data_IF_928597752018
#
_entry.id   IF_928597752018
#
_cell.length_a   1.000
_cell.length_b   1.000
_cell.length_c   1.000
_cell.angle_alpha   90.00
_cell.angle_beta   90.00
_cell.angle_gamma   90.00
#
_symmetry.space_group_name_H-M   'P 1'
#
loop_
_entity.id
_entity.type
_entity.pdbx_description
1 polymer ?
#
# COMPACT_ATOMS: atom_id res chain seq x y z
N UNK A 1 41.26 -4.60 19.25
CA UNK A 1 39.68 -5.25 18.58
C UNK A 1 39.49 -4.72 17.43
N UNK A 2 39.21 -5.19 16.40
CA UNK A 2 38.81 -4.49 14.99
C UNK A 2 37.23 -3.99 15.22
N UNK A 3 37.30 -2.69 15.26
CA UNK A 3 35.76 -2.14 14.87
C UNK A 3 35.01 -3.17 14.00
N UNK A 4 34.09 -3.61 14.13
CA UNK A 4 33.08 -4.40 12.85
C UNK A 4 32.73 -3.42 12.70
N UNK A 5 32.18 -3.21 11.18
CA UNK A 5 31.97 -2.18 10.16
C UNK A 5 30.55 -2.58 10.95
N UNK A 6 29.69 -0.96 11.10
CA UNK A 6 28.19 -1.09 10.93
C UNK A 6 27.77 -1.36 9.35
N UNK A 7 26.62 -2.07 9.79
CA UNK A 7 25.75 -2.10 8.94
C UNK A 7 24.74 -0.86 8.08
N UNK A 8 25.24 -1.03 6.69
CA UNK A 8 24.17 0.65 6.69
C UNK A 8 23.26 0.46 5.75
N UNK A 9 22.17 1.00 6.70
CA UNK A 9 20.96 0.73 6.30
C UNK A 9 20.54 2.28 5.25
N UNK A 10 19.70 2.55 4.46
CA UNK A 10 18.92 3.44 3.49
C UNK A 10 17.68 3.25 4.04
N UNK A 11 17.17 4.47 5.17
CA UNK A 11 15.51 4.56 5.33
C UNK A 11 15.12 5.08 4.01
N UNK A 12 14.55 4.88 3.65
CA UNK A 12 13.67 5.33 2.30
C UNK A 12 12.13 6.14 2.84
N UNK A 13 11.75 7.14 2.46
CA UNK A 13 10.27 7.41 3.27
C UNK A 13 9.80 8.94 2.21
N UNK A 14 8.75 9.39 2.27
CA UNK A 14 7.79 10.55 1.88
C UNK A 14 7.11 9.89 0.64
N UNK A 15 7.32 10.01 -0.38
CA UNK A 15 7.29 9.69 -1.51
C UNK A 15 5.71 10.03 -2.07
N UNK A 16 5.44 9.79 -3.48
CA UNK A 16 4.58 10.29 -4.04
C UNK A 16 2.87 10.31 -3.67
N UNK A 17 2.65 9.37 -2.71
CA UNK A 17 1.33 9.24 -2.63
C UNK A 17 0.63 10.32 -1.25
N UNK A 18 -0.95 10.28 -1.02
CA UNK A 18 -1.13 10.71 -0.33
C UNK A 18 -0.67 10.83 1.26
N UNK A 19 -0.13 9.78 1.43
CA UNK A 19 0.29 9.25 2.87
C UNK A 19 1.52 9.73 3.15
N UNK A 20 2.54 10.49 2.31
CA UNK A 20 3.70 11.16 2.04
C UNK A 20 3.83 11.43 3.64
N UNK A 21 3.12 12.31 4.21
CA UNK A 21 3.53 12.52 5.52
C UNK A 21 3.53 11.73 6.95
N UNK A 22 2.54 10.82 6.61
CA UNK A 22 2.77 9.51 7.43
C UNK A 22 4.08 8.60 7.09
N UNK A 23 4.05 8.69 6.38
CA UNK A 23 5.43 8.12 5.65
C UNK A 23 6.86 8.55 6.53
N UNK A 24 7.20 10.02 6.28
CA UNK A 24 7.82 10.88 6.81
C UNK A 24 7.85 10.84 8.50
N UNK A 25 6.28 10.67 9.17
CA UNK A 25 6.58 10.85 10.81
C UNK A 25 6.83 9.30 11.08
N UNK A 26 6.63 8.40 10.14
CA UNK A 26 7.03 6.63 10.56
C UNK A 26 8.49 6.82 10.35
N UNK A 27 9.08 7.23 9.12
CA UNK A 27 10.68 7.70 9.44
C UNK A 27 11.40 8.36 10.49
N UNK A 28 10.41 9.52 11.38
CA UNK A 28 11.25 9.91 12.58
C UNK A 28 11.10 8.99 13.94
N UNK A 29 9.79 7.96 13.92
CA UNK A 29 10.25 7.55 14.90
C UNK A 29 11.27 6.04 14.39
N UNK A 30 11.85 5.44 12.97
CA UNK A 30 12.63 4.49 13.19
C UNK A 30 13.68 5.59 13.18
N UNK A 31 13.76 6.61 12.89
CA UNK A 31 15.12 6.85 12.82
C UNK A 31 15.66 7.44 14.76
N UNK A 32 14.28 7.73 15.72
CA UNK A 32 14.67 7.52 16.72
C UNK A 32 14.79 5.90 17.32
N UNK A 33 14.72 4.99 17.14
CA UNK A 33 14.14 3.57 17.17
C UNK A 33 15.36 3.03 17.01
N UNK A 34 16.27 3.20 15.99
CA UNK A 34 17.18 2.65 15.61
C UNK A 34 18.73 2.67 16.15
N UNK A 35 19.29 1.48 16.32
CA UNK A 35 20.19 1.06 16.79
C UNK A 35 21.43 1.67 16.41
N UNK A 36 22.45 2.94 16.50
CA UNK A 36 23.49 3.45 16.27
C UNK A 36 24.57 2.74 16.37
N UNK A 37 25.14 2.18 17.87
CA UNK A 37 25.94 1.49 17.73
C UNK A 37 26.12 0.19 16.59
N UNK A 38 24.97 -0.15 16.06
CA UNK A 38 25.00 -1.78 14.75
C UNK A 38 24.62 -1.01 14.03
N UNK A 39 24.04 0.05 13.57
CA UNK A 39 23.58 0.48 12.12
C UNK A 39 24.64 2.04 12.08
N UNK A 40 24.73 2.16 10.40
CA UNK A 40 24.93 3.33 10.08
C UNK A 40 23.62 3.77 9.07
N UNK A 41 23.32 4.61 9.37
CA UNK A 41 21.66 5.52 8.72
C UNK A 41 22.11 6.71 7.72
N UNK A 42 21.40 5.84 6.11
CA UNK A 42 21.86 7.01 5.12
C UNK A 42 19.96 6.95 4.91
N UNK A 43 19.32 8.46 5.58
CA UNK A 43 18.33 8.49 5.14
C UNK A 43 18.17 9.26 3.95
N UNK A 44 17.31 8.74 3.12
CA UNK A 44 16.71 8.99 1.77
C UNK A 44 14.91 10.00 1.74
N UNK A 45 14.69 10.65 1.17
CA UNK A 45 13.03 11.49 1.41
C UNK A 45 13.47 11.25 0.07
N UNK A 46 11.94 11.06 -0.67
CA UNK A 46 11.38 10.79 -1.91
C UNK A 46 10.46 12.18 -1.78
N UNK A 47 10.65 13.42 -2.45
CA UNK A 47 9.83 14.48 -2.47
C UNK A 47 8.38 14.20 -3.20
N UNK A 48 7.44 14.81 -2.86
CA UNK A 48 5.96 14.72 -3.59
C UNK A 48 6.24 14.71 -5.44
N UNK A 49 7.18 15.50 -5.75
CA UNK A 49 6.99 15.44 -7.09
C UNK A 49 8.13 14.08 -8.04
N UNK A 50 8.68 13.52 -6.61
CA UNK A 50 9.35 12.26 -7.25
C UNK A 50 11.12 12.25 -6.99
N UNK A 51 11.69 13.76 -7.17
CA UNK A 51 12.80 13.77 -6.79
C UNK A 51 13.23 12.74 -5.19
N UNK A 52 14.30 12.07 -5.22
CA UNK A 52 15.13 11.05 -4.23
C UNK A 52 16.08 12.19 -4.12
N UNK A 53 16.28 12.74 -2.97
CA UNK A 53 17.03 13.60 -1.46
C UNK A 53 17.64 12.95 -0.68
N UNK A 54 18.52 13.34 0.01
CA UNK A 54 19.56 13.21 1.31
C UNK A 54 18.93 14.09 2.13
N UNK A 55 18.37 13.67 3.46
CA UNK A 55 17.60 14.63 4.32
C UNK A 55 18.46 14.19 5.71
N UNK A 56 18.42 14.97 6.51
CA UNK A 56 18.73 14.79 7.46
C UNK A 56 18.03 13.69 8.59
N UNK A 57 18.95 13.32 9.52
CA UNK A 57 19.01 12.03 10.18
C UNK A 57 18.30 12.43 11.44
N UNK A 58 18.27 13.60 11.85
CA UNK A 58 17.50 13.84 12.82
C UNK A 58 15.93 13.81 13.33
N UNK A 59 15.73 12.74 14.22
CA UNK A 59 14.52 12.64 14.08
C UNK A 59 13.05 13.51 14.46
N UNK A 60 13.54 14.64 15.26
CA UNK A 60 12.63 15.67 15.78
C UNK A 60 12.39 16.52 14.37
N UNK A 61 13.25 16.64 13.50
CA UNK A 61 12.92 17.28 12.62
C UNK A 61 11.67 16.57 11.25
N UNK A 62 11.41 15.38 11.59
CA UNK A 62 10.11 14.60 11.33
C UNK A 62 9.03 14.93 12.02
N UNK A 63 8.85 15.13 13.35
CA UNK A 63 8.24 15.07 14.21
C UNK A 63 6.74 16.24 13.98
N UNK A 64 5.48 16.40 14.09
CA UNK A 64 4.60 17.21 13.99
C UNK A 64 5.24 18.39 14.56
N UNK A 65 5.08 19.71 14.14
CA UNK A 65 5.45 20.56 14.90
C UNK A 65 4.41 21.83 14.65
N UNK A 66 3.57 22.57 15.43
CA UNK A 66 2.49 23.46 15.21
C UNK A 66 1.33 22.63 14.57
N UNK A 67 0.88 21.93 14.68
CA UNK A 67 -0.22 21.09 13.94
C UNK A 67 0.47 21.00 12.68
N UNK A 68 1.81 20.98 12.15
CA UNK A 68 1.69 21.42 10.85
C UNK A 68 2.61 19.33 10.49
N UNK A 69 2.10 18.89 9.47
CA UNK A 69 2.78 17.38 9.18
C UNK A 69 4.21 17.57 8.38
N UNK A 70 5.44 16.71 8.86
CA UNK A 70 6.42 16.70 8.32
C UNK A 70 6.27 16.43 6.93
N UNK A 71 7.51 16.87 5.58
CA UNK A 71 7.60 17.21 4.37
C UNK A 71 9.05 16.85 4.30
N UNK A 72 9.23 15.52 3.38
CA UNK A 72 10.67 15.75 2.24
C UNK A 72 11.35 17.13 2.56
N UNK A 73 10.54 18.08 1.67
CA UNK A 73 11.07 19.41 1.15
C UNK A 73 11.79 19.71 2.52
N UNK A 74 11.00 20.04 3.65
CA UNK A 74 11.31 20.61 4.96
C UNK A 74 12.64 20.04 5.54
N UNK A 75 12.42 18.48 5.47
CA UNK A 75 14.30 18.34 5.90
C UNK A 75 15.19 18.11 4.99
N UNK A 76 14.65 18.06 3.41
CA UNK A 76 16.18 17.62 2.56
C UNK A 76 17.50 18.40 2.74
N UNK A 77 18.28 18.15 2.37
CA UNK A 77 19.64 18.49 2.55
C UNK A 77 19.88 19.32 1.01
N UNK A 78 20.05 20.68 0.60
CA UNK A 78 19.85 21.58 -0.60
C UNK A 78 20.89 20.57 -0.98
N UNK A 79 20.67 20.25 -2.79
CA UNK A 79 21.65 20.39 -3.78
C UNK A 79 22.16 18.77 -3.40
N UNK A 80 21.23 17.99 -2.92
CA UNK A 80 21.50 16.56 -2.57
C UNK A 80 20.73 15.62 -3.35
N UNK A 81 20.39 15.94 -4.64
CA UNK A 81 19.98 14.87 -5.30
C UNK A 81 20.33 13.10 -5.41
N UNK A 82 19.55 12.10 -5.59
CA UNK A 82 20.45 11.02 -5.39
C UNK A 82 19.65 10.34 -6.98
N UNK A 83 20.56 9.34 -7.32
CA UNK A 83 20.65 8.89 -9.15
C UNK A 83 20.45 7.40 -8.57
N UNK A 84 19.77 6.70 -8.69
CA UNK A 84 20.58 4.99 -8.39
C UNK A 84 20.98 5.34 -9.50
N UNK A 85 22.42 4.24 -9.71
CA UNK A 85 23.23 3.50 -10.71
C UNK A 85 22.62 2.38 -11.00
N UNK A 86 22.39 1.88 -12.16
CA UNK A 86 21.53 0.49 -12.90
C UNK A 86 22.63 -0.45 -13.57
N UNK A 87 24.24 0.21 -13.28
CA UNK A 87 25.29 -0.91 -13.59
C UNK A 87 25.42 -2.20 -13.07
N UNK A 88 26.01 -2.97 -12.96
CA UNK A 88 26.23 -4.11 -12.66
C UNK A 88 27.38 -3.91 -11.54
N UNK A 89 27.13 -4.45 -10.79
CA UNK A 89 27.86 -4.53 -9.43
C UNK A 89 27.77 -2.97 -8.70
N UNK A 90 27.59 -2.12 -8.89
CA UNK A 90 26.94 -0.86 -8.12
C UNK A 90 25.99 -1.25 -7.39
N UNK A 91 26.28 -1.29 -6.27
CA UNK A 91 25.12 -1.01 -4.83
C UNK A 91 25.30 0.39 -4.57
N UNK A 92 25.13 1.13 -5.50
CA UNK A 92 25.93 2.78 -4.68
C UNK A 92 25.53 3.71 -5.38
N UNK A 93 24.71 4.02 -4.24
CA UNK A 93 23.74 5.51 -4.35
C UNK A 93 24.31 6.50 -4.71
N UNK A 94 24.34 7.58 -5.79
CA UNK A 94 25.48 8.38 -6.37
C UNK A 94 24.01 9.65 -6.14
N UNK A 95 25.39 11.04 -5.46
CA UNK A 95 24.20 12.30 -5.22
C UNK A 95 24.84 12.99 -6.35
N UNK A 96 24.02 13.71 -6.89
CA UNK A 96 24.27 14.55 -8.03
C UNK A 96 23.77 15.97 -7.69
N UNK A 97 24.56 17.13 -7.39
CA UNK A 97 24.18 18.40 -7.03
C UNK A 97 24.19 19.37 -8.50
N UNK A 98 23.80 20.19 -8.73
CA UNK A 98 23.82 21.29 -9.76
C UNK A 98 25.33 21.49 -10.31
N UNK A 99 25.67 21.32 -11.23
CA UNK A 99 27.16 21.65 -11.23
C UNK A 99 28.52 20.90 -10.46
N UNK A 100 27.86 19.94 -9.70
CA UNK A 100 28.99 19.29 -8.99
C UNK A 100 28.96 17.74 -10.07
N UNK A 101 30.11 17.07 -9.44
CA UNK A 101 30.51 15.89 -9.77
C UNK A 101 29.82 15.03 -9.08
N UNK A 102 29.45 13.71 -9.66
CA UNK A 102 28.42 12.82 -8.91
C UNK A 102 29.47 12.28 -8.05
N UNK A 103 29.25 12.54 -6.62
CA UNK A 103 29.48 11.87 -5.81
C UNK A 103 28.67 10.79 -5.17
N UNK A 104 29.95 9.45 -5.06
CA UNK A 104 29.20 8.05 -4.57
C UNK A 104 28.57 8.18 -2.96
N UNK A 105 27.81 7.92 -2.20
CA UNK A 105 27.41 7.50 -1.29
C UNK A 105 28.04 6.53 -0.18
N UNK A 106 28.58 5.39 -1.16
CA UNK A 106 29.39 4.63 -1.38
C UNK A 106 27.72 3.15 -0.65
N UNK A 107 28.45 1.62 -0.82
CA UNK A 107 27.33 0.49 -0.58
C UNK A 107 26.64 0.88 0.08
N UNK A 108 24.69 0.67 0.36
CA UNK A 108 24.10 0.18 1.55
C UNK A 108 23.86 -1.39 1.52
N UNK A 109 23.97 -1.67 2.70
CA UNK A 109 23.75 -3.03 2.64
C UNK A 109 22.05 -3.30 2.61
N UNK A 110 20.95 -2.83 3.54
CA UNK A 110 20.14 -2.95 3.18
C UNK A 110 19.10 -1.54 3.04
N UNK A 111 18.33 -1.70 2.36
CA UNK A 111 17.38 -0.41 1.92
C UNK A 111 15.65 -1.15 3.24
N UNK A 112 15.24 -0.32 4.03
CA UNK A 112 14.45 0.27 4.72
C UNK A 112 13.18 0.73 4.00
N UNK A 113 12.83 0.74 3.53
CA UNK A 113 11.50 1.34 2.76
C UNK A 113 10.45 1.44 3.42
N UNK A 114 10.07 2.83 3.92
CA UNK A 114 8.88 3.48 4.74
C UNK A 114 7.55 4.49 3.93
N UNK A 115 7.47 3.47 2.48
CA UNK A 115 6.42 4.09 1.42
C UNK A 115 5.12 3.53 1.45
N UNK A 116 4.29 4.28 1.53
CA UNK A 116 3.01 3.80 1.04
C UNK A 116 2.26 4.47 -0.14
N UNK A 117 1.17 3.13 -0.43
CA UNK A 117 0.37 3.21 -1.32
C UNK A 117 1.52 3.08 -3.03
N UNK A 118 0.96 3.72 -3.92
CA UNK A 118 1.76 3.81 -5.23
C UNK A 118 2.86 4.24 -5.40
N UNK A 119 3.91 3.67 -6.25
CA UNK A 119 5.19 3.48 -5.86
C UNK A 119 6.05 2.96 -4.88
N UNK A 120 5.41 2.22 -3.68
CA UNK A 120 6.03 1.96 -2.16
C UNK A 120 5.71 0.88 -2.85
N UNK A 121 4.11 0.37 -2.27
CA UNK A 121 3.68 -0.80 -1.96
C UNK A 121 3.23 -1.77 -3.44
N UNK A 122 3.41 -1.07 -4.34
CA UNK A 122 3.11 -1.61 -5.24
C UNK A 122 3.72 -2.58 -6.35
N UNK A 123 4.83 -2.76 -6.10
CA UNK A 123 6.31 -3.55 -6.50
C UNK A 123 7.23 -2.91 -7.21
N UNK A 124 7.02 -1.72 -7.62
CA UNK A 124 7.56 -0.31 -8.37
C UNK A 124 9.13 -0.02 -7.89
N UNK A 125 9.21 -0.16 -6.52
CA UNK A 125 10.02 0.17 -5.68
C UNK A 125 10.95 -0.95 -5.35
N UNK A 126 10.19 -1.83 -5.43
CA UNK A 126 10.68 -3.52 -5.02
C UNK A 126 11.11 -3.47 -6.29
N UNK A 127 11.05 -3.66 -7.87
CA UNK A 127 11.40 -3.76 -9.01
C UNK A 127 12.66 -3.09 -8.87
N UNK A 128 13.00 -1.45 -8.76
CA UNK A 128 14.35 -0.94 -9.22
C UNK A 128 15.23 -1.81 -8.19
N UNK A 129 14.82 -2.21 -7.00
CA UNK A 129 16.10 -2.12 -5.89
C UNK A 129 16.13 -4.00 -6.57
N UNK A 130 15.46 -4.62 -6.90
CA UNK A 130 15.91 -6.25 -7.81
C UNK A 130 16.70 -5.95 -8.90
N UNK A 131 16.39 -4.84 -10.02
CA UNK A 131 17.40 -5.05 -10.80
C UNK A 131 18.51 -3.80 -10.12
N UNK A 132 18.89 -3.55 -9.09
CA UNK A 132 20.27 -3.41 -8.94
C UNK A 132 20.97 -3.71 -7.74
N UNK A 133 20.21 -5.09 -7.60
CA UNK A 133 20.62 -6.08 -6.32
C UNK A 133 20.89 -5.70 -5.18
N UNK A 134 20.26 -4.83 -4.70
CA UNK A 134 20.27 -3.85 -3.69
C UNK A 134 19.36 -4.81 -2.59
N UNK A 135 19.51 -5.08 -1.53
CA UNK A 135 18.56 -5.72 -0.73
C UNK A 135 17.83 -5.02 0.35
N UNK A 136 16.55 -5.10 0.58
CA UNK A 136 15.51 -4.27 0.92
C UNK A 136 14.86 -5.07 2.01
N UNK A 137 14.11 -4.40 3.18
CA UNK A 137 12.99 -4.95 3.63
C UNK A 137 11.57 -4.90 3.85
N UNK A 138 10.73 -5.92 3.90
CA UNK A 138 9.25 -6.04 3.34
C UNK A 138 9.59 -7.21 2.26
N UNK A 139 8.27 -6.89 1.69
CA UNK A 139 7.09 -7.81 0.87
C UNK A 139 8.42 -7.56 -1.03
N UNK A 140 8.20 -8.86 -1.47
CA UNK A 140 8.86 -8.53 -2.89
C UNK A 140 7.48 -8.33 -3.85
N UNK A 141 8.01 -8.08 -4.90
CA UNK A 141 7.40 -7.53 -6.09
C UNK A 141 6.21 -8.24 -6.28
N UNK A 142 6.12 -8.91 -6.31
CA UNK A 142 4.68 -10.02 -6.24
C UNK A 142 4.02 -9.75 -5.27
N UNK A 143 4.13 -9.99 -4.33
CA UNK A 143 3.28 -9.57 -3.03
C UNK A 143 2.81 -8.12 -2.30
N UNK A 144 3.47 -7.23 -3.10
CA UNK A 144 3.45 -5.82 -3.12
C UNK A 144 2.19 -5.27 -4.36
N UNK A 145 2.48 -5.56 -5.49
CA UNK A 145 1.88 -5.74 -6.10
C UNK A 145 0.47 -6.57 -6.39
N UNK A 146 0.50 -8.02 -5.95
CA UNK A 146 -1.28 -8.60 -5.25
C UNK A 146 -1.63 -7.80 -3.93
N UNK A 147 -0.97 -7.38 -3.32
CA UNK A 147 -1.24 -7.27 -1.85
C UNK A 147 -2.15 -6.23 -2.23
N UNK A 148 -1.36 -4.93 -3.04
CA UNK A 148 -2.17 -3.68 -3.34
C UNK A 148 -3.65 -3.59 -3.90
N UNK A 149 -3.54 -4.89 -4.96
CA UNK A 149 -4.66 -5.09 -6.01
C UNK A 149 -5.66 -5.61 -4.91
N UNK A 150 -7.01 -5.21 -4.71
CA UNK A 150 -7.88 -5.73 -3.67
C UNK A 150 -8.47 -7.24 -4.62
N UNK A 151 -8.68 -6.96 -6.10
CA UNK A 151 -9.19 -7.74 -6.73
C UNK A 151 -8.43 -9.24 -6.81
N UNK A 152 -7.40 -9.23 -7.30
CA UNK A 152 -5.64 -9.98 -7.24
C UNK A 152 -5.41 -10.63 -6.09
N UNK A 153 -5.50 -9.64 -4.73
CA UNK A 153 -5.57 -10.27 -3.18
C UNK A 153 -6.23 -11.05 -2.81
N UNK A 154 -8.06 -10.66 -3.36
CA UNK A 154 -8.84 -11.77 -2.32
C UNK A 154 -9.21 -12.73 -3.59
N UNK A 155 -8.72 -12.93 -4.92
CA UNK A 155 -8.81 -14.06 -5.80
C UNK A 155 -8.07 -15.28 -5.55
N UNK A 156 -6.05 -14.47 -4.92
CA UNK A 156 -5.41 -15.23 -4.38
C UNK A 156 -5.80 -15.89 -2.83
N UNK A 157 -6.34 -15.16 -1.95
CA UNK A 157 -6.88 -15.76 -0.97
C UNK A 157 -8.32 -16.99 -0.86
N UNK A 158 -8.93 -16.29 -1.54
CA UNK A 158 -10.14 -17.37 -1.70
C UNK A 158 -9.31 -18.67 -2.57
N UNK A 159 -8.35 -19.08 -3.45
CA UNK A 159 -7.77 -19.88 -4.01
C UNK A 159 -7.19 -21.00 -3.25
N UNK A 160 -6.95 -20.10 -1.86
CA UNK A 160 -5.95 -20.86 -0.43
C UNK A 160 -7.00 -21.17 0.38
N UNK A 161 -8.38 -21.16 0.02
CA UNK A 161 -9.32 -21.10 1.15
C UNK A 161 -9.80 -20.12 2.66
N UNK A 162 -8.66 -19.18 2.08
CA UNK A 162 -9.47 -18.29 3.20
C UNK A 162 -10.49 -17.81 3.10
N UNK A 163 -11.09 -16.86 4.28
CA UNK A 163 -12.21 -16.49 4.20
C UNK A 163 -12.52 -15.33 3.65
N UNK A 164 -12.56 -14.94 2.85
CA UNK A 164 -12.80 -13.35 2.34
C UNK A 164 -15.15 -12.81 1.93
N UNK A 165 -14.66 -11.83 2.51
CA UNK A 165 -15.69 -11.07 2.59
C UNK A 165 -17.02 -11.03 0.74
N UNK A 166 -18.01 -11.01 0.09
CA UNK A 166 -18.23 -11.10 -0.94
C UNK A 166 -18.69 -10.13 -1.86
N UNK A 167 -17.97 -10.21 -2.70
CA UNK A 167 -17.52 -8.74 -3.87
C UNK A 167 -17.46 -8.74 -5.71
N UNK A 168 -17.99 -7.57 -6.17
CA UNK A 168 -18.30 -8.22 -7.42
C UNK A 168 -17.07 -6.75 -7.76
N UNK A 169 -16.20 -6.79 -9.05
CA UNK A 169 -15.48 -6.63 -9.54
C UNK A 169 -15.98 -5.42 -10.32
N UNK A 170 -15.95 -3.98 -10.60
CA UNK A 170 -16.27 -2.97 -11.81
C UNK A 170 -15.44 -2.48 -12.34
N UNK A 171 -15.01 -3.15 -13.92
CA UNK A 171 -14.33 -2.58 -14.90
C UNK A 171 -14.79 -1.47 -15.62
N UNK A 172 -13.97 -0.98 -16.07
CA UNK A 172 -13.78 0.50 -16.78
C UNK A 172 -14.96 0.17 -18.20
N UNK A 173 -14.17 -0.88 -18.73
CA UNK A 173 -14.79 -1.73 -20.08
C UNK A 173 -16.67 -2.04 -20.03
N UNK A 174 -16.65 -2.28 -18.27
CA UNK A 174 -17.79 -3.21 -18.54
C UNK A 174 -19.06 -2.31 -18.36
N UNK A 175 -18.64 -0.70 -17.29
CA UNK A 175 -19.11 0.38 -16.62
C UNK A 175 -19.67 0.79 -17.76
N UNK A 176 -19.10 1.47 -18.78
CA UNK A 176 -18.66 2.34 -19.33
C UNK A 176 -18.90 1.97 -21.60
N UNK A 177 -19.07 0.41 -21.53
CA UNK A 177 -18.72 0.34 -22.48
C UNK A 177 -17.31 0.53 -23.38
N UNK A 178 -17.58 -0.50 -24.79
CA UNK A 178 -16.13 -0.17 -25.44
C UNK A 178 -15.81 1.25 -26.02
N UNK A 179 -15.51 2.22 -25.64
CA UNK A 179 -15.16 3.48 -26.37
C UNK A 179 -14.61 2.84 -27.75
N UNK A 180 -14.88 2.48 -28.45
CA UNK A 180 -14.04 3.18 -30.30
C UNK A 180 -12.75 3.32 -29.51
N UNK A 181 -11.56 2.42 -30.01
CA UNK A 181 -10.24 3.32 -29.84
C UNK A 181 -10.27 4.47 -30.81
N UNK A 182 -9.84 5.77 -31.02
CA UNK A 182 -10.08 6.60 -31.21
C UNK A 182 -9.05 6.21 -32.64
N UNK A 183 -7.82 5.49 -32.13
CA UNK A 183 -6.29 5.91 -33.05
C UNK A 183 -6.77 4.17 -33.93
N UNK A 184 -7.49 3.16 -33.36
CA UNK A 184 -8.50 2.44 -34.41
C UNK A 184 -9.20 3.02 -35.57
N UNK A 185 -9.97 3.60 -35.16
CA UNK A 185 -11.08 4.59 -36.20
C UNK A 185 -10.03 5.10 -37.38
N UNK A 186 -8.94 5.96 -37.22
CA UNK A 186 -8.08 6.53 -37.97
C UNK A 186 -7.62 5.81 -38.83
N UNK A 187 -7.15 4.78 -38.36
CA UNK A 187 -6.43 3.49 -39.64
C UNK A 187 -7.23 2.64 -40.40
N UNK A 188 -8.64 2.98 -40.29
CA UNK A 188 -9.66 2.16 -40.82
C UNK A 188 -10.03 2.94 -42.47
N UNK A 189 -9.82 4.54 -41.73
CA UNK A 189 -10.22 5.54 -42.98
C UNK A 189 -9.30 5.76 -43.92
N UNK A 190 -8.18 5.65 -43.87
CA UNK A 190 -6.65 6.03 -44.74
C UNK A 190 -6.82 4.81 -45.80
N UNK A 191 -7.61 3.66 -45.18
CA UNK A 191 -7.70 2.55 -46.53
C UNK A 191 -8.52 3.14 -47.19
N UNK A 192 -9.54 3.45 -47.10
CA UNK A 192 -10.58 3.78 -48.37
C UNK A 192 -10.26 5.46 -49.12
N UNK A 193 -10.13 4.47 -50.22
CA UNK A 193 -9.13 6.00 -51.03
C UNK A 193 -10.28 6.89 -51.67
N UNK A 194 -9.40 7.99 -51.93
CA UNK A 194 -9.80 9.27 -52.48
C UNK A 194 -11.04 9.04 -53.69
N UNK A 195 -12.02 9.98 -53.51
CA UNK A 195 -13.08 10.58 -54.62
C UNK A 195 -13.87 10.93 -53.68
N UNK A 196 -13.58 12.51 -53.53
CA UNK A 196 -14.91 14.09 -54.21
C UNK A 196 -15.84 14.40 -52.75
N UNK A 197 -15.53 15.03 -52.96
CA UNK A 197 -16.77 16.41 -52.82
C UNK A 197 -17.26 17.05 -51.09
N UNK A 198 -16.67 18.47 -50.99
CA UNK A 198 -17.16 19.18 -49.96
C UNK A 198 -18.68 18.95 -49.55
N UNK A 199 -19.02 18.27 -48.64
CA UNK A 199 -20.21 18.50 -47.59
C UNK A 199 -20.04 18.72 -46.47
N UNK A 200 -20.94 20.15 -46.50
CA UNK A 200 -20.63 20.76 -44.65
C UNK A 200 -21.62 19.42 -43.89
N UNK A 201 -20.07 19.31 -42.67
CA UNK A 201 -20.76 18.08 -41.98
C UNK A 201 -21.63 18.75 -40.48
N UNK A 202 -22.95 18.21 -40.63
CA UNK A 202 -23.75 18.80 -39.23
C UNK A 202 -23.13 18.01 -38.06
N UNK A 203 -22.67 18.46 -37.06
CA UNK A 203 -22.13 17.85 -36.08
C UNK A 203 -23.49 16.98 -35.47
N UNK A 204 -22.85 15.40 -35.64
CA UNK A 204 -24.12 14.41 -34.92
C UNK A 204 -23.50 14.45 -33.50
N UNK A 205 -24.92 14.09 -32.82
CA UNK A 205 -24.61 14.06 -31.75
C UNK A 205 -24.13 12.83 -30.86
N UNK A 206 -23.36 12.39 -29.93
CA UNK A 206 -22.91 12.00 -29.27
C UNK A 206 -23.62 10.50 -29.54
N UNK A 207 -22.95 9.27 -29.85
CA UNK A 207 -23.88 8.36 -30.40
C UNK A 207 -23.28 7.69 -28.62
N UNK A 208 -24.83 7.34 -28.35
CA UNK A 208 -25.28 6.59 -26.81
C UNK A 208 -24.61 5.05 -26.93
N UNK A 209 -24.18 4.38 -25.70
CA UNK A 209 -23.50 3.62 -25.54
C UNK A 209 -23.79 2.30 -26.41
N UNK A 210 -23.33 1.45 -26.86
CA UNK A 210 -23.58 0.40 -27.81
C UNK A 210 -24.09 -0.61 -26.93
N UNK A 211 -25.53 -0.89 -27.43
CA UNK A 211 -25.65 -2.34 -27.35
C UNK A 211 -25.49 -2.99 -26.39
N UNK A 212 -23.96 -3.61 -26.54
CA UNK A 212 -23.35 -5.07 -25.87
C UNK A 212 -22.65 -3.80 -24.35
N UNK A 213 -22.62 -2.77 -24.09
CA UNK A 213 -22.45 -1.95 -23.08
C UNK A 213 -23.26 -2.00 -22.04
N UNK A 214 -24.90 -1.94 -22.60
CA UNK A 214 -26.08 -1.64 -22.20
C UNK A 214 -25.97 -2.94 -21.38
N UNK A 215 -25.92 -4.27 -22.23
CA UNK A 215 -25.95 -5.96 -21.41
C UNK A 215 -24.68 -5.68 -20.77
N UNK A 216 -23.61 -5.57 -20.48
CA UNK A 216 -22.51 -5.52 -19.61
C UNK A 216 -22.87 -5.24 -18.53
N UNK A 217 -23.65 -3.76 -18.55
CA UNK A 217 -23.51 -2.70 -17.36
C UNK A 217 -24.62 -3.30 -16.60
N UNK A 218 -26.08 -3.92 -17.48
CA UNK A 218 -26.68 -4.27 -16.45
C UNK A 218 -26.55 -5.90 -16.07
N UNK A 219 -25.43 -6.67 -16.37
CA UNK A 219 -25.53 -7.74 -16.23
C UNK A 219 -24.10 -7.32 -14.34
N UNK A 220 -23.32 -6.50 -14.59
CA UNK A 220 -22.42 -6.73 -13.66
C UNK A 220 -23.75 -5.78 -12.42
N UNK A 221 -24.97 -5.03 -12.65
CA UNK A 221 -25.57 -4.22 -11.88
C UNK A 221 -26.34 -5.55 -11.25
N UNK A 222 -26.83 -6.64 -11.84
CA UNK A 222 -27.59 -7.68 -11.18
C UNK A 222 -26.94 -8.66 -10.75
N UNK A 223 -25.33 -8.79 -10.72
CA UNK A 223 -24.60 -9.61 -9.65
C UNK A 223 -24.50 -8.75 -8.07
N UNK A 224 -23.94 -7.56 -8.28
CA UNK A 224 -24.04 -6.43 -7.43
C UNK A 224 -24.89 -6.42 -6.44
N UNK A 225 -26.17 -6.64 -7.12
CA UNK A 225 -27.71 -6.74 -6.80
C UNK A 225 -27.94 -8.34 -5.55
N UNK A 226 -26.89 -9.05 -6.14
CA UNK A 226 -26.98 -10.58 -5.15
C UNK A 226 -25.90 -10.16 -3.94
N UNK A 227 -25.35 -9.41 -3.91
CA UNK A 227 -24.60 -8.92 -2.49
C UNK A 227 -25.29 -8.30 -1.20
N UNK A 228 -26.77 -7.58 -1.58
CA UNK A 228 -27.33 -7.41 -0.88
C UNK A 228 -26.95 -5.47 -0.21
N UNK A 229 -27.82 -5.35 0.20
CA UNK A 229 -27.78 -3.78 1.01
C UNK A 229 -27.11 -3.62 2.29
N UNK A 230 -26.44 -2.92 2.93
CA UNK A 230 -25.78 -1.95 2.22
C UNK A 230 -24.40 -2.33 1.53
N UNK A 231 -23.68 -1.48 0.55
CA UNK A 231 -23.02 -1.79 -0.19
C UNK A 231 -21.64 -0.68 0.16
N UNK A 232 -20.00 -1.29 0.28
CA UNK A 232 -19.19 -0.37 -0.04
C UNK A 232 -18.70 -0.43 -1.70
N UNK A 233 -18.09 0.77 -1.91
CA UNK A 233 -17.59 0.71 -2.82
C UNK A 233 -16.55 1.47 -2.72
N UNK A 234 -15.24 0.75 -3.86
CA UNK A 234 -13.67 1.19 -3.44
C UNK A 234 -12.53 1.00 -4.37
N UNK A 235 -11.73 2.04 -5.08
CA UNK A 235 -10.93 1.47 -5.98
C UNK A 235 -10.20 0.28 -5.84
N UNK A 236 -10.17 -0.22 -6.39
CA UNK A 236 -9.10 -1.63 -6.58
C UNK A 236 -8.16 -1.67 -5.67
N UNK A 237 -7.15 -0.47 -6.40
CA UNK A 237 -5.55 -0.02 -5.97
C UNK A 237 -6.04 1.38 -5.33
N UNK A 238 -6.06 1.14 -3.77
CA UNK A 238 -5.68 2.12 -3.12
C UNK A 238 -5.64 1.83 -1.55
N UNK A 239 -5.02 3.15 -0.66
CA UNK A 239 -4.99 3.00 0.72
C UNK A 239 -5.74 3.71 1.41
N UNK A 240 -5.11 3.99 2.77
CA UNK A 240 -5.86 4.98 3.50
C UNK A 240 -7.05 5.07 3.43
N UNK A 241 -8.19 4.86 3.23
CA UNK A 241 -9.54 4.62 2.72
C UNK A 241 -9.98 5.99 1.84
N UNK A 242 -8.95 5.96 1.08
CA UNK A 242 -9.31 7.28 -0.43
C UNK A 242 -10.06 6.63 -1.20
N UNK A 243 -11.57 7.55 -1.49
CA UNK A 243 -12.41 7.01 -2.40
C UNK A 243 -13.31 5.68 -2.21
N UNK A 244 -13.34 5.62 -0.87
CA UNK A 244 -14.27 4.23 -0.48
C UNK A 244 -15.75 5.01 0.43
N UNK A 245 -16.92 4.54 -0.44
CA UNK A 245 -18.44 4.87 0.07
C UNK A 245 -19.22 4.11 0.35
N UNK A 246 -20.25 4.73 1.22
CA UNK A 246 -21.35 3.36 1.35
C UNK A 246 -22.22 4.03 0.51
N UNK A 247 -23.01 2.72 0.07
CA UNK A 247 -24.02 2.76 -0.71
C UNK A 247 -25.37 2.51 -0.30
N UNK A 248 -26.44 2.69 -0.05
CA UNK A 248 -27.62 1.84 0.84
C UNK A 248 -28.55 1.68 -0.22
N UNK A 249 -28.45 2.64 -1.43
CA UNK A 249 -29.54 1.77 -2.58
C UNK A 249 -28.70 2.30 -4.31
N UNK A 250 -29.63 1.43 -5.38
CA UNK A 250 -28.71 2.11 -6.18
C UNK A 250 -28.58 3.11 -7.28
N UNK A 251 -29.05 4.53 -6.79
CA UNK A 251 -28.73 5.91 -7.09
C UNK A 251 -27.06 6.07 -6.60
N UNK A 252 -27.50 5.62 -5.23
CA UNK A 252 -25.84 5.98 -4.56
C UNK A 252 -24.73 4.94 -4.91
N UNK A 253 -24.96 3.47 -5.17
CA UNK A 253 -23.94 2.55 -5.92
C UNK A 253 -23.50 3.31 -6.81
N UNK A 254 -24.33 4.16 -7.89
CA UNK A 254 -24.41 4.33 -9.24
C UNK A 254 -23.24 5.24 -9.67
N UNK A 255 -23.23 6.54 -8.23
CA UNK A 255 -22.65 7.88 -8.03
C UNK A 255 -21.39 7.46 -7.48
N UNK A 256 -21.17 6.63 -6.57
CA UNK A 256 -20.41 5.72 -5.53
C UNK A 256 -18.77 5.35 -6.95
N UNK A 257 -19.86 4.28 -7.95
CA UNK A 257 -19.19 4.00 -8.65
C UNK A 257 -17.79 4.50 -9.32
N UNK A 258 -19.16 6.06 -9.88
CA UNK A 258 -18.39 6.64 -10.49
C UNK A 258 -17.32 7.66 -9.71
N UNK A 259 -17.76 8.31 -8.82
CA UNK A 259 -16.92 8.58 -7.77
C UNK A 259 -15.09 7.42 -7.91
N UNK A 260 -15.46 6.45 -7.35
CA UNK A 260 -14.41 5.62 -6.61
C UNK A 260 -13.53 5.36 -8.34
N UNK A 261 -14.39 5.69 -9.73
CA UNK A 261 -13.14 5.70 -11.34
C UNK A 261 -12.22 6.59 -11.26
N UNK A 262 -12.79 7.54 -10.68
CA UNK A 262 -11.54 8.99 -10.71
C UNK A 262 -10.53 8.34 -10.48
N UNK A 263 -10.47 7.64 -9.12
CA UNK A 263 -8.67 6.85 -8.06
C UNK A 263 -8.18 5.65 -9.44
N UNK A 264 -9.50 4.65 -9.75
CA UNK A 264 -8.83 3.31 -10.05
C UNK A 264 -10.38 2.77 -11.50
N UNK A 265 -9.62 2.92 -12.72
CA UNK A 265 -10.79 2.28 -13.14
C UNK A 265 -11.28 0.71 -13.59
N UNK A 266 -10.82 0.27 -12.14
CA UNK A 266 -11.29 -0.87 -11.50
C UNK A 266 -11.49 -0.60 -10.08
N UNK A 267 -13.06 -0.99 -10.11
CA UNK A 267 -13.52 -0.73 -8.67
C UNK A 267 -13.80 -1.90 -7.96
N UNK A 268 -14.31 -1.98 -6.61
CA UNK A 268 -14.70 -3.28 -5.94
C UNK A 268 -15.95 -2.78 -5.81
N UNK A 269 -16.99 -3.37 -5.41
CA UNK A 269 -18.34 -3.51 -4.31
C UNK A 269 -18.57 -4.73 -3.69
N UNK A 270 -18.58 -4.30 -2.69
CA UNK A 270 -18.70 -4.89 -1.43
C UNK A 270 -19.46 -5.13 -0.99
N UNK A 271 -20.10 -6.81 -0.25
CA UNK A 271 -21.32 -6.56 0.84
C UNK A 271 -20.65 -5.82 2.12
N UNK A 272 -21.21 -4.86 2.61
CA UNK A 272 -21.03 -4.37 3.64
C UNK A 272 -20.88 -5.61 5.21
N UNK A 273 -20.36 -5.75 5.62
CA UNK A 273 -19.99 -6.83 7.24
C UNK A 273 -20.17 -6.06 8.07
N UNK A 274 -21.17 -6.52 8.70
CA UNK A 274 -21.82 -6.04 10.18
C UNK A 274 -20.89 -7.23 11.18
N UNK A 275 -19.53 -6.00 12.04
CA UNK A 275 -18.57 -6.30 12.85
C UNK A 275 -17.69 -5.60 13.38
N UNK A 276 -17.15 -5.78 14.19
CA UNK A 276 -15.66 -5.14 14.55
C UNK A 276 -14.41 -5.19 13.64
N UNK A 277 -13.41 -4.39 13.66
CA UNK A 277 -12.27 -4.71 12.70
C UNK A 277 -11.58 -5.22 13.67
N UNK A 278 -10.63 -5.92 13.04
CA UNK A 278 -9.14 -6.48 13.69
C UNK A 278 -8.12 -6.77 12.88
N UNK A 279 -7.12 -6.12 13.55
CA UNK A 279 -5.88 -5.99 12.99
C UNK A 279 -4.64 -7.08 13.37
N UNK A 280 -4.16 -7.66 13.15
CA UNK A 280 -3.21 -8.73 13.03
C UNK A 280 -1.68 -8.54 12.65
N UNK A 281 -0.71 -7.93 13.11
CA UNK A 281 0.81 -8.03 12.97
C UNK A 281 1.42 -9.04 12.70
N UNK A 282 2.33 -9.33 11.18
CA UNK A 282 2.78 -10.54 10.89
C UNK A 282 4.13 -10.31 10.53
N UNK A 283 4.89 -10.99 10.91
CA UNK A 283 6.69 -10.94 10.80
C UNK A 283 7.37 -12.71 9.90
N UNK A 284 8.11 -11.95 9.32
CA UNK A 284 8.66 -13.59 8.57
C UNK A 284 9.32 -13.95 9.43
N UNK A 285 9.20 -15.32 9.51
CA UNK A 285 9.80 -16.34 10.27
C UNK A 285 11.37 -16.16 10.33
N UNK A 286 12.27 -16.19 11.87
CA UNK A 286 13.41 -16.25 11.75
C UNK A 286 14.19 -17.58 11.52
N UNK A 287 15.23 -17.49 10.14
CA UNK A 287 15.82 -18.94 9.77
C UNK A 287 15.00 -19.34 9.09
N UNK A 288 14.50 -18.37 8.28
CA UNK A 288 13.27 -19.06 6.97
C UNK A 288 12.40 -20.36 8.43
N UNK A 289 12.10 -19.96 9.52
CA UNK A 289 11.49 -20.73 9.52
C UNK A 289 9.39 -20.07 9.48
N UNK A 290 8.41 -20.64 10.18
CA UNK A 290 7.36 -20.16 9.76
C UNK A 290 7.46 -18.27 10.21
N UNK A 291 5.96 -18.25 9.85
CA UNK A 291 5.81 -16.72 9.98
C UNK A 291 5.19 -16.67 11.51
N UNK A 292 5.54 -15.44 12.09
CA UNK A 292 5.52 -14.89 13.69
C UNK A 292 3.91 -13.85 13.29
N UNK A 293 3.11 -14.23 14.18
CA UNK A 293 1.86 -13.29 14.12
C UNK A 293 1.67 -12.53 15.93
N UNK A 294 1.68 -11.38 15.51
CA UNK A 294 0.98 -10.66 16.92
C UNK A 294 0.04 -10.94 17.44
N UNK A 295 -0.08 -10.24 18.72
CA UNK A 295 -1.41 -10.21 19.27
C UNK A 295 -1.86 -9.17 18.41
N UNK A 296 -3.39 -10.00 18.05
CA UNK A 296 -4.52 -8.92 17.08
C UNK A 296 -4.87 -7.86 18.35
N UNK A 297 -5.29 -6.95 17.59
CA UNK A 297 -5.99 -5.45 17.61
C UNK A 297 -7.70 -5.12 17.44
N UNK A 298 -8.60 -4.70 18.25
CA UNK A 298 -9.69 -3.93 17.58
C UNK A 298 -9.62 -2.73 17.28
N UNK A 299 -9.84 -2.39 15.69
CA UNK A 299 -9.26 -0.90 15.61
C UNK A 299 -11.27 -0.04 16.42
N UNK A 300 -10.64 0.71 17.26
CA UNK A 300 -11.98 2.03 17.90
C UNK A 300 -11.27 3.17 17.11
N UNK A 301 -12.58 3.59 15.82
CA UNK A 301 -13.15 4.42 15.69
C UNK A 301 -14.06 5.29 16.61
N UNK A 302 -13.42 6.55 16.88
CA UNK A 302 -14.23 7.03 17.40
C UNK A 302 -15.08 8.28 16.58
N UNK A 303 -16.57 9.00 17.55
CA UNK A 303 -16.82 9.37 17.32
C UNK A 303 -18.12 9.51 15.72
N UNK A 304 -18.74 10.17 15.28
CA UNK A 304 -19.86 9.94 14.32
C UNK A 304 -18.95 9.78 13.12
N UNK A 305 -17.92 9.11 13.09
CA UNK A 305 -16.78 8.95 12.12
C UNK A 305 -17.29 7.26 11.04
N UNK A 306 -18.07 7.20 10.30
CA UNK A 306 -18.53 5.75 9.98
C UNK A 306 -16.93 5.15 9.09
N UNK A 307 -15.92 5.70 9.25
CA UNK A 307 -14.69 5.42 8.46
C UNK A 307 -13.33 5.41 9.09
N UNK A 308 -12.63 4.74 9.41
CA UNK A 308 -11.35 4.84 10.20
C UNK A 308 -10.27 5.65 8.90
N UNK A 309 -10.78 7.09 8.50
CA UNK A 309 -10.05 7.63 7.43
C UNK A 309 -8.16 8.22 7.88
N UNK A 310 -7.87 8.73 7.31
CA UNK A 310 -6.18 9.31 7.20
C UNK A 310 -6.26 10.26 8.52
N UNK A 311 -6.96 11.08 9.05
CA UNK A 311 -7.32 12.21 9.92
C UNK A 311 -7.59 11.66 11.27
N UNK A 312 -8.58 10.49 11.44
CA UNK A 312 -8.73 9.89 12.68
C UNK A 312 -7.56 8.97 13.03
N UNK A 313 -6.96 8.23 11.98
CA UNK A 313 -5.99 7.48 12.05
C UNK A 313 -4.36 8.10 13.05
N UNK A 314 -4.36 9.41 12.55
CA UNK A 314 -3.09 10.08 12.82
C UNK A 314 -3.21 11.41 13.63
N UNK A 315 -4.25 12.14 13.69
CA UNK A 315 -4.74 13.46 13.66
C UNK A 315 -5.70 13.57 15.03
N UNK A 316 -6.80 12.65 15.24
CA UNK A 316 -7.77 12.60 16.27
C UNK A 316 -6.76 11.79 17.33
N UNK A 317 -7.37 12.41 18.57
CA UNK A 317 -6.74 12.05 19.83
C UNK A 317 -8.30 10.35 20.14
N UNK A 318 -9.02 10.63 19.50
CA UNK A 318 -10.12 9.40 19.86
C UNK A 318 -10.14 8.33 19.00
N UNK A 319 -9.23 7.55 18.40
CA UNK A 319 -8.93 6.66 17.68
C UNK A 319 -8.02 5.93 18.50
N UNK A 320 -8.31 4.36 18.82
CA UNK A 320 -7.85 3.85 19.95
C UNK A 320 -7.39 2.48 19.53
N UNK A 321 -6.48 1.26 20.22
CA UNK A 321 -6.40 0.08 19.91
C UNK A 321 -6.90 -0.77 21.35
N UNK A 322 -7.74 -1.80 21.00
CA UNK A 322 -8.34 -2.68 22.11
C UNK A 322 -6.87 -4.24 22.19
N UNK A 323 -6.50 -3.95 22.98
CA UNK A 323 -5.28 -5.28 23.15
C UNK A 323 -5.68 -6.02 23.95
N UNK A 324 -5.66 -7.20 24.08
CA UNK A 324 -6.15 -8.26 23.11
C UNK A 324 -7.54 -7.48 22.46
N UNK A 325 -8.02 -7.65 21.26
CA UNK A 325 -9.55 -7.43 20.87
C UNK A 325 -10.69 -8.20 21.74
N UNK A 326 -11.82 -7.31 22.19
CA UNK A 326 -12.97 -8.28 22.98
C UNK A 326 -13.49 -9.36 22.27
N UNK A 327 -12.88 -10.18 22.04
CA UNK A 327 -12.68 -12.01 20.98
C UNK A 327 -13.00 -12.94 22.01
N UNK A 328 -13.34 -14.07 21.91
CA UNK A 328 -13.26 -15.32 22.40
C UNK A 328 -11.82 -15.72 22.03
N UNK A 329 -10.62 -16.08 23.41
CA UNK A 329 -9.00 -16.36 23.25
C UNK A 329 -8.97 -17.26 21.51
N UNK A 330 -9.99 -18.36 21.16
CA UNK A 330 -10.05 -19.34 20.59
C UNK A 330 -9.88 -18.57 19.29
N UNK A 331 -10.64 -17.32 19.06
CA UNK A 331 -10.91 -16.79 17.97
C UNK A 331 -9.83 -15.68 17.09
N UNK A 332 -9.01 -15.15 18.53
CA UNK A 332 -7.75 -14.32 18.85
C UNK A 332 -7.01 -15.46 18.15
N UNK A 333 -6.65 -16.88 18.58
CA UNK A 333 -5.46 -17.44 17.77
C UNK A 333 -5.87 -18.17 16.44
N UNK A 334 -7.17 -18.29 16.33
CA UNK A 334 -7.81 -18.77 14.74
C UNK A 334 -7.19 -17.24 13.80
N UNK A 335 -7.48 -15.71 14.39
CA UNK A 335 -7.11 -14.79 13.21
C UNK A 335 -5.41 -14.72 12.90
N UNK A 336 -4.98 -14.89 14.22
CA UNK A 336 -3.26 -15.60 13.98
C UNK A 336 -2.75 -16.19 12.87
N UNK A 337 -3.48 -17.56 12.93
CA UNK A 337 -3.38 -18.12 12.41
C UNK A 337 -3.80 -17.98 10.46
N UNK A 338 -4.87 -17.19 10.43
CA UNK A 338 -5.59 -16.62 9.27
C UNK A 338 -4.26 -15.49 8.59
N UNK A 339 -4.10 -14.69 9.38
CA UNK A 339 -2.77 -13.93 9.06
C UNK A 339 -1.50 -14.00 8.69
N UNK A 340 -1.30 -15.76 9.20
CA UNK A 340 0.49 -16.30 8.88
C UNK A 340 -0.20 -17.22 7.66
N UNK A 341 -1.38 -17.22 7.45
CA UNK A 341 -1.72 -18.04 6.09
C UNK A 341 -1.71 -17.22 5.04
N UNK A 342 -2.28 -16.10 5.24
CA UNK A 342 -2.40 -14.69 4.23
C UNK A 342 -1.35 -14.30 3.49
N UNK A 343 -0.40 -14.68 4.80
CA UNK A 343 1.19 -13.69 4.42
C UNK A 343 1.74 -14.66 3.65
N UNK A 344 1.86 -15.75 3.78
CA UNK A 344 1.78 -17.05 3.08
C UNK A 344 1.57 -17.27 1.51
N UNK A 345 0.18 -16.86 1.63
CA UNK A 345 -0.70 -16.86 0.15
C UNK A 345 -0.20 -16.04 -0.93
N UNK A 346 0.00 -14.82 -0.36
CA UNK A 346 0.69 -13.88 -1.18
C UNK A 346 2.48 -14.21 -1.52
N UNK A 347 3.32 -15.18 -0.81
CA UNK A 347 5.10 -14.98 -0.60
C UNK A 347 5.47 -13.85 -0.03
N UNK A 348 4.54 -13.11 0.93
CA UNK A 348 4.93 -12.53 1.55
C UNK A 348 6.28 -12.29 2.08
N UNK A 349 7.20 -11.39 2.27
CA UNK A 349 8.70 -11.79 3.19
C UNK A 349 8.56 -9.90 4.30
N UNK A 350 9.21 -10.03 4.98
CA UNK A 350 9.71 -9.27 6.08
C UNK A 350 8.44 -8.91 7.06
N UNK A 351 7.66 -7.93 6.23
CA UNK A 351 6.58 -7.75 7.45
C UNK A 351 4.77 -7.61 6.69
N UNK A 352 4.30 -7.58 7.25
CA UNK A 352 2.78 -7.05 6.89
C UNK A 352 1.49 -6.85 7.86
N UNK A 353 0.17 -6.24 7.59
CA UNK A 353 -0.62 -6.05 8.78
C UNK A 353 -2.16 -6.90 7.80
N UNK A 354 -2.38 -7.76 8.57
CA UNK A 354 -3.38 -8.85 7.84
C UNK A 354 -4.93 -7.98 8.78
N UNK A 355 -5.88 -7.20 8.03
CA UNK A 355 -7.08 -6.83 8.52
C UNK A 355 -8.34 -7.79 8.30
N UNK A 356 -9.04 -7.66 9.35
CA UNK A 356 -10.42 -8.24 9.34
C UNK A 356 -11.98 -8.14 10.08
N UNK A 357 -12.36 -8.47 9.49
CA UNK A 357 -14.12 -8.02 10.18
C UNK A 357 -14.07 -9.77 10.92
N UNK A 358 -14.51 -9.28 12.28
CA UNK A 358 -15.12 -10.10 13.27
C UNK A 358 -16.67 -10.09 13.31
N UNK A 359 -17.52 -10.72 13.19
CA UNK A 359 -18.97 -10.85 13.16
C UNK A 359 -19.38 -11.33 14.44
N UNK A 360 -20.43 -11.09 14.77
CA UNK A 360 -21.53 -11.06 15.76
C UNK A 360 -21.65 -12.64 16.44
N UNK A 361 -21.29 -13.20 14.98
CA UNK A 361 -22.06 -14.48 15.36
C UNK A 361 -20.67 -15.50 15.03
N UNK A 362 -19.61 -14.62 14.85
CA UNK A 362 -18.36 -15.55 15.43
C UNK A 362 -17.62 -15.57 13.77
N UNK A 363 -17.79 -15.34 12.97
CA UNK A 363 -17.29 -15.05 11.70
C UNK A 363 -16.22 -14.73 11.93
N UNK A 364 -14.94 -15.13 11.22
CA UNK A 364 -13.98 -14.23 10.54
C UNK A 364 -13.34 -13.88 9.38
N UNK A 365 -13.15 -12.72 8.80
CA UNK A 365 -13.71 -12.56 7.27
C UNK A 365 -11.64 -11.89 7.01
N UNK A 366 -11.68 -12.16 6.28
CA UNK A 366 -9.99 -11.37 5.75
C UNK A 366 -10.57 -10.03 4.93
N UNK A 367 -10.10 -9.11 4.87
CA UNK A 367 -10.45 -7.47 4.60
C UNK A 367 -9.24 -7.42 3.81
N UNK A 368 -8.06 -7.10 4.17
CA UNK A 368 -7.01 -6.80 3.27
C UNK A 368 -5.57 -6.94 3.93
N UNK A 369 -4.76 -7.06 3.02
CA UNK A 369 -2.82 -7.30 3.62
C UNK A 369 -2.44 -5.92 2.91
N UNK A 370 -1.53 -5.30 4.46
CA UNK A 370 -0.45 -3.94 4.14
C UNK A 370 0.67 -4.63 3.78
N UNK A 371 1.32 -4.41 2.84
CA UNK A 371 2.73 -4.83 2.46
C UNK A 371 3.73 -4.07 3.19
N UNK A 372 3.28 -2.56 3.80
CA UNK A 372 4.03 -1.94 4.69
C UNK A 372 3.25 -1.02 5.18
N UNK A 373 3.26 -1.61 6.53
CA UNK A 373 2.43 -1.19 7.62
C UNK A 373 3.08 0.52 8.16
N UNK A 374 1.92 1.14 8.86
CA UNK A 374 2.34 2.37 9.51
C UNK A 374 3.35 2.23 10.51
N UNK A 375 4.54 2.91 10.64
CA UNK A 375 5.62 2.77 11.27
C UNK A 375 5.87 3.65 12.75
N UNK A 376 4.75 4.61 12.90
CA UNK A 376 4.54 5.60 13.78
C UNK A 376 4.44 4.73 15.53
N UNK A 377 4.83 5.41 16.34
CA UNK A 377 4.51 5.23 17.95
C UNK A 377 2.72 4.67 17.89
N UNK A 378 1.97 5.48 17.36
CA UNK A 378 0.69 5.18 17.26
C UNK A 378 -0.07 3.60 16.34
N UNK A 379 0.74 3.69 15.46
CA UNK A 379 0.67 2.58 14.56
C UNK A 379 0.28 1.40 14.93
N UNK A 380 -1.05 0.79 14.40
CA UNK A 380 -1.03 -0.56 14.82
C UNK A 380 -0.21 -1.66 14.82
N UNK A 381 0.76 -1.57 13.82
CA UNK A 381 1.80 -2.57 13.25
C UNK A 381 2.40 -2.71 15.08
N UNK A 382 3.71 -1.80 14.94
CA UNK A 382 4.61 -1.91 16.27
C UNK A 382 3.93 -1.74 17.51
N UNK A 383 2.73 -1.32 17.54
CA UNK A 383 1.74 -1.33 18.94
C UNK A 383 1.57 -2.53 19.23
N UNK A 384 0.73 -3.49 18.08
CA UNK A 384 0.68 -4.84 18.38
C UNK A 384 1.86 -6.03 18.58
N UNK A 385 3.01 -5.70 17.84
CA UNK A 385 4.44 -6.16 18.34
C UNK A 385 5.14 -5.62 20.02
N UNK A 386 4.83 -4.16 20.38
CA UNK A 386 5.04 -4.03 21.97
C UNK A 386 4.24 -4.85 22.45
N UNK A 387 2.92 -5.31 22.17
CA UNK A 387 2.12 -5.75 23.32
C UNK A 387 2.33 -7.12 23.62
N UNK A 388 2.69 -8.07 22.12
CA UNK A 388 3.47 -8.90 22.32
C UNK A 388 4.98 -9.24 22.75
N UNK A 389 5.35 -8.41 23.22
CA UNK A 389 6.98 -8.27 24.07
C UNK A 389 8.00 -8.13 23.05
N UNK A 390 8.36 -7.40 21.56
CA UNK A 390 8.69 -7.47 20.50
C UNK A 390 8.42 -5.43 20.62
N UNK A 391 9.31 -4.56 21.71
CA UNK A 391 9.49 -3.41 21.34
C UNK A 391 9.88 -2.31 19.78
N UNK A 392 9.45 -1.60 19.45
CA UNK A 392 9.80 -0.90 18.29
C UNK A 392 11.85 -0.71 18.07
N UNK A 393 12.57 -0.51 18.92
CA UNK A 393 13.81 -0.92 18.68
C UNK A 393 14.19 -2.49 18.29
N UNK A 394 13.58 -3.36 19.09
CA UNK A 394 13.69 -4.98 19.14
C UNK A 394 13.21 -5.39 17.31
N UNK A 395 11.72 -4.61 16.94
CA UNK A 395 11.15 -4.79 16.09
C UNK A 395 11.83 -4.20 14.62
N UNK A 396 12.34 -3.02 14.89
CA UNK A 396 13.64 -2.20 13.34
C UNK A 396 14.72 -3.42 13.45
N UNK A 397 15.04 -4.01 14.21
CA UNK A 397 16.80 -4.65 14.27
C UNK A 397 16.29 -6.38 13.54
N UNK A 398 15.21 -6.85 14.19
CA UNK A 398 14.65 -8.08 13.20
C UNK A 398 14.13 -7.56 11.96
N UNK A 399 13.40 -6.44 11.53
CA UNK A 399 13.47 -6.18 10.25
C UNK A 399 14.58 -6.21 9.55
N UNK A 400 15.15 -5.82 9.81
CA UNK A 400 16.52 -5.59 9.08
C UNK A 400 17.49 -6.85 8.95
N UNK A 401 17.81 -7.22 9.91
CA UNK A 401 18.61 -8.72 10.24
C UNK A 401 17.60 -9.82 9.15
N UNK A 402 15.95 -9.62 9.07
CA UNK A 402 15.44 -10.85 8.11
C UNK A 402 16.06 -10.58 6.64
N UNK A 403 16.01 -8.86 6.79
CA UNK A 403 16.21 -8.49 5.43
C UNK A 403 17.84 -8.97 5.07
N UNK A 404 18.58 -8.39 5.67
CA UNK A 404 20.19 -8.81 5.58
C UNK A 404 20.29 -10.54 4.80
N UNK A 405 19.30 -11.37 5.57
CA UNK A 405 19.67 -12.74 5.32
C UNK A 405 18.79 -13.10 3.87
N UNK A 406 18.10 -12.15 3.38
CA UNK A 406 17.47 -12.72 2.29
C UNK A 406 18.54 -12.98 1.00
N UNK A 407 17.68 -14.33 0.61
CA UNK A 407 18.57 -14.09 -1.10
C UNK A 407 18.00 -13.08 -1.66
N UNK A 408 19.38 -12.57 -2.35
CA UNK A 408 19.42 -10.92 -3.35
C UNK A 408 18.64 -11.83 -4.87
N UNK A 409 18.14 -11.50 -5.43
CA UNK A 409 17.57 -11.59 -6.78
C UNK A 409 16.18 -12.50 -7.02
N UNK A 410 15.34 -12.56 -8.33
CA UNK A 410 14.21 -12.64 -8.58
C UNK A 410 14.09 -14.18 -8.42
N UNK A 411 13.62 -15.17 -8.07
CA UNK A 411 12.89 -16.60 -7.69
C UNK A 411 11.96 -16.57 -8.36
#
# INVERSE_FOLDING_TARGET
MSSQRKIRVAVVFGGRSTEHAVSCLGAGHILAAIDRDRYEVVPIGIAPDGRWVLTSDDPDRLAIRGGELPTVDAVATPGTEIAARLDRGAQALVVTGPGEVPRSLGEVDVVLPLLHGAYGEDGTLQGLLEITRTGYAGAGVLASAAGLDKEYMKLIFAARGLPVGRYVVVRDRDWRGRTADPARSAGAAESAGAAGSAGTAESAPPAGPAPQAVTERKRVLDEIGELGWPLFVKPARGGASIGITRADNQAELEEAIEAAREFDPKVLVEAAVEGIEVECAVLEGVDGGPPDASVPAQVLVGGDSQFYDFQAKYLEADTGLAIPPPIPAEHAEQIRQLACAAFEALSCEGLARVDFFYTPDGQILLNEINTMPGMTSASAFPVMWAASGLPLPQLVDRIIQTALHKRRGLR
#
